data_IF_261216820374
#
_entry.id   IF_261216820374
#
_cell.length_a   1.000
_cell.length_b   1.000
_cell.length_c   1.000
_cell.angle_alpha   90.00
_cell.angle_beta   90.00
_cell.angle_gamma   90.00
#
_symmetry.space_group_name_H-M   'P 1'
#
loop_
_entity.id
_entity.type
_entity.pdbx_description
1 polymer ?
#
# COMPACT_ATOMS: atom_id res chain seq x y z
N UNK A 1 -5.32 3.30 -22.10
CA UNK A 1 -5.32 4.34 -20.92
C UNK A 1 -5.18 5.81 -21.47
N UNK A 2 -6.13 6.37 -21.04
CA UNK A 2 -6.02 7.74 -21.93
C UNK A 2 -4.66 8.28 -20.94
N UNK A 3 -3.82 9.06 -21.31
CA UNK A 3 -2.59 9.60 -20.84
C UNK A 3 -3.29 11.40 -19.68
N UNK A 4 -4.45 11.03 -18.89
CA UNK A 4 -4.54 11.96 -17.84
C UNK A 4 -3.64 11.84 -16.93
N UNK A 5 -3.21 13.34 -16.46
CA UNK A 5 -2.29 13.12 -14.99
C UNK A 5 -3.30 12.16 -14.09
N UNK A 6 -2.72 11.10 -13.88
CA UNK A 6 -2.69 10.22 -12.37
C UNK A 6 -2.38 11.14 -11.81
N UNK A 7 -3.41 11.29 -10.48
CA UNK A 7 -2.75 11.55 -9.39
C UNK A 7 -2.26 10.44 -8.22
N UNK A 8 -1.58 10.35 -7.81
CA UNK A 8 -1.46 9.09 -6.56
C UNK A 8 -0.70 9.57 -5.46
N UNK A 9 -1.19 9.60 -4.26
CA UNK A 9 -0.77 9.96 -2.78
C UNK A 9 0.46 9.26 -2.23
N UNK A 10 1.24 9.47 -2.03
CA UNK A 10 2.59 8.40 -1.84
C UNK A 10 3.07 8.57 -0.19
N UNK A 11 2.67 7.44 0.87
CA UNK A 11 3.81 7.80 2.06
C UNK A 11 4.43 7.14 2.44
N UNK A 12 5.52 7.14 2.66
CA UNK A 12 6.98 5.97 2.90
C UNK A 12 7.73 6.42 4.25
N UNK A 13 7.80 5.54 4.98
CA UNK A 13 8.98 5.50 5.94
C UNK A 13 10.36 4.83 5.31
N UNK A 14 10.98 5.57 6.22
CA UNK A 14 12.56 5.09 5.70
C UNK A 14 13.79 4.36 7.58
N UNK A 15 14.04 3.32 7.12
CA UNK A 15 15.24 3.11 8.01
C UNK A 15 14.00 1.67 8.92
N UNK A 16 12.96 1.54 8.87
CA UNK A 16 12.06 0.54 9.38
C UNK A 16 12.50 -0.84 8.68
N UNK A 17 12.20 -1.61 9.33
CA UNK A 17 12.44 -3.20 8.79
C UNK A 17 11.89 -3.46 7.72
N UNK A 18 10.55 -2.51 7.41
CA UNK A 18 10.00 -2.90 6.08
C UNK A 18 8.89 -4.21 6.58
N UNK A 19 7.92 -4.80 5.42
CA UNK A 19 7.45 -5.98 5.59
C UNK A 19 7.76 -7.16 5.02
N UNK A 20 8.69 -7.97 6.20
CA UNK A 20 9.24 -9.44 5.60
C UNK A 20 8.15 -10.32 6.22
N UNK A 21 9.24 -11.47 6.01
CA UNK A 21 8.10 -13.02 6.32
C UNK A 21 7.54 -13.18 4.95
N UNK A 22 7.05 -14.79 4.88
CA UNK A 22 6.55 -15.37 4.28
C UNK A 22 5.28 -14.83 3.14
N UNK A 23 5.50 -15.24 1.69
CA UNK A 23 4.15 -14.22 0.99
C UNK A 23 2.65 -14.57 1.36
N UNK A 24 2.84 -16.12 1.96
CA UNK A 24 1.41 -16.93 1.64
C UNK A 24 1.50 -16.71 3.72
N UNK A 25 0.07 -17.10 3.91
CA UNK A 25 -0.14 -17.38 5.44
C UNK A 25 -0.10 -18.85 5.80
N UNK A 26 0.30 -19.92 4.17
CA UNK A 26 0.49 -20.95 4.60
C UNK A 26 1.59 -21.53 4.81
N UNK A 27 2.52 -20.94 4.54
CA UNK A 27 4.37 -20.91 4.69
C UNK A 27 4.50 -21.36 6.22
N UNK A 28 5.22 -22.12 6.37
CA UNK A 28 5.76 -22.20 7.75
C UNK A 28 6.73 -21.27 8.07
N UNK A 29 6.23 -20.61 9.17
CA UNK A 29 7.65 -19.28 9.92
C UNK A 29 8.53 -20.23 10.67
N UNK A 30 9.78 -20.01 10.21
CA UNK A 30 11.06 -20.23 10.95
C UNK A 30 10.73 -19.56 12.48
N UNK A 31 11.29 -19.60 13.55
CA UNK A 31 11.04 -19.13 14.92
C UNK A 31 11.29 -17.72 14.95
N UNK A 32 12.40 -17.16 13.88
CA UNK A 32 12.69 -15.43 14.28
C UNK A 32 12.01 -15.01 13.21
N UNK A 33 11.33 -15.71 12.33
CA UNK A 33 10.61 -14.70 11.00
C UNK A 33 9.55 -14.13 11.04
N UNK A 34 9.23 -12.70 11.15
CA UNK A 34 8.11 -11.80 11.39
C UNK A 34 7.23 -12.83 10.35
N UNK A 35 5.91 -12.64 10.21
CA UNK A 35 4.58 -12.15 9.19
C UNK A 35 3.84 -11.13 8.85
N UNK A 36 5.45 -10.06 9.11
CA UNK A 36 4.41 -8.76 8.72
C UNK A 36 4.39 -8.17 7.18
N UNK A 37 4.25 -9.03 6.65
CA UNK A 37 3.84 -9.16 4.84
C UNK A 37 2.60 -9.71 4.70
N UNK A 38 2.50 -10.44 5.11
CA UNK A 38 0.84 -11.74 5.54
C UNK A 38 0.44 -10.70 5.76
N UNK A 39 0.17 -10.27 7.49
CA UNK A 39 -0.40 -9.83 8.61
C UNK A 39 -0.76 -8.33 7.88
N UNK A 40 -0.39 -7.83 7.00
CA UNK A 40 -0.47 -6.23 6.25
C UNK A 40 -1.10 -6.22 5.19
N UNK A 41 -0.90 -7.45 4.44
CA UNK A 41 -1.40 -7.58 2.84
C UNK A 41 -2.44 -8.28 2.84
N UNK A 42 -2.73 -10.09 3.43
CA UNK A 42 -3.64 -10.97 3.57
C UNK A 42 -4.83 -10.99 4.52
N UNK A 43 -4.31 -10.14 5.64
CA UNK A 43 -4.92 -10.57 6.95
C UNK A 43 -5.50 -8.84 7.35
N UNK A 44 -6.47 -8.72 6.65
CA UNK A 44 -7.22 -7.34 6.84
C UNK A 44 -8.23 -7.80 8.42
N UNK A 45 -8.35 -6.78 9.03
CA UNK A 45 -9.30 -7.75 9.93
C UNK A 45 -8.68 -8.66 11.56
N UNK A 46 -7.49 -9.16 11.24
CA UNK A 46 -7.26 -9.95 12.11
C UNK A 46 -6.52 -8.80 13.25
N UNK A 47 -6.84 -9.23 14.54
CA UNK A 47 -5.71 -8.41 15.75
C UNK A 47 -4.32 -8.75 15.86
N UNK A 48 -3.56 -8.11 16.00
CA UNK A 48 -2.01 -8.31 16.05
C UNK A 48 -1.76 -8.93 17.47
N UNK A 49 -1.52 -9.98 17.44
CA UNK A 49 -0.68 -10.46 19.10
C UNK A 49 0.46 -10.09 19.43
N UNK A 50 0.97 -8.45 19.32
CA UNK A 50 1.60 -8.01 19.20
C UNK A 50 1.39 -6.83 20.61
N UNK A 51 2.04 -7.30 21.91
CA UNK A 51 2.03 -6.46 23.23
C UNK A 51 2.36 -4.80 22.88
N UNK A 52 2.78 -4.40 21.76
CA UNK A 52 3.23 -2.71 21.57
C UNK A 52 2.81 -2.67 20.43
N UNK A 53 1.90 -2.96 19.82
CA UNK A 53 1.77 -2.76 18.07
C UNK A 53 0.24 -1.76 17.97
N UNK A 54 0.84 -0.32 17.84
CA UNK A 54 -0.50 0.75 17.95
C UNK A 54 -1.10 -0.11 16.78
N UNK A 55 -2.39 0.08 17.00
CA UNK A 55 -3.66 -0.15 16.34
C UNK A 55 -4.54 -1.58 16.39
N UNK A 56 -5.79 -1.50 17.57
CA UNK A 56 -6.21 -2.75 17.96
C UNK A 56 -7.27 -3.52 17.05
N UNK A 57 -7.98 -2.90 16.23
CA UNK A 57 -8.79 -3.48 15.22
C UNK A 57 -8.40 -3.40 13.88
N UNK A 58 -7.33 -3.22 13.27
CA UNK A 58 -7.42 -3.04 11.64
C UNK A 58 -7.88 -2.08 11.08
N UNK A 59 -8.52 -1.54 11.80
CA UNK A 59 -9.48 -0.33 10.90
C UNK A 59 -8.52 1.03 10.43
N UNK A 60 -6.89 1.37 10.66
CA UNK A 60 -6.02 1.74 10.57
C UNK A 60 -6.05 1.96 8.47
N UNK A 61 -5.94 0.29 8.86
CA UNK A 61 -5.47 -0.33 7.14
C UNK A 61 -6.52 0.25 6.16
N UNK A 62 -7.74 -0.04 6.61
CA UNK A 62 -9.08 0.34 5.82
C UNK A 62 -9.38 1.57 5.72
N UNK A 63 -8.83 2.51 6.18
CA UNK A 63 -9.05 4.31 6.23
C UNK A 63 -8.22 4.17 4.70
N UNK A 64 -7.09 3.75 4.48
CA UNK A 64 -6.55 3.99 3.24
C UNK A 64 -6.86 3.52 1.86
N UNK A 65 -7.84 2.24 1.66
CA UNK A 65 -8.75 2.08 0.75
C UNK A 65 -9.95 2.80 0.70
N UNK A 66 -10.25 3.67 1.67
CA UNK A 66 -11.51 5.29 1.25
C UNK A 66 -10.90 6.09 1.39
N UNK A 67 -9.53 6.46 1.04
CA UNK A 67 -8.78 7.52 0.91
C UNK A 67 -8.64 8.01 -0.84
N UNK A 68 -9.08 6.21 -1.48
CA UNK A 68 -8.87 6.10 -2.77
C UNK A 68 -9.94 6.36 -3.67
N UNK A 69 -10.54 7.07 -4.59
CA UNK A 69 -11.52 6.99 -5.20
C UNK A 69 -11.61 5.56 -5.74
N UNK A 70 -10.89 4.32 -6.17
CA UNK A 70 -11.02 3.29 -6.42
C UNK A 70 -10.71 2.06 -5.41
N UNK A 71 -10.63 2.94 -4.53
CA UNK A 71 -10.81 1.53 -3.31
C UNK A 71 -9.47 0.96 -3.37
N UNK A 72 -8.05 1.51 -4.38
CA UNK A 72 -6.99 0.63 -4.75
C UNK A 72 -5.45 1.28 -3.83
N UNK A 73 -4.26 0.28 -3.42
CA UNK A 73 -4.01 0.97 -2.78
C UNK A 73 -2.64 0.00 -3.36
N UNK A 74 -1.31 0.10 -3.56
CA UNK A 74 0.06 -0.30 -4.30
C UNK A 74 0.91 -0.41 -3.30
N UNK A 75 1.76 -1.38 -2.54
CA UNK A 75 2.05 -1.59 -1.37
C UNK A 75 3.64 -1.86 -1.95
N UNK A 76 4.88 -1.36 -1.66
CA UNK A 76 5.74 -1.32 -2.10
C UNK A 76 6.74 -1.37 -0.20
N UNK A 77 7.57 -2.12 -0.82
CA UNK A 77 8.48 -2.86 0.70
C UNK A 77 9.60 -3.20 0.40
N UNK A 78 11.04 -2.35 0.91
CA UNK A 78 12.25 -2.98 0.73
C UNK A 78 12.98 -3.40 2.43
N UNK A 79 12.48 -5.46 2.21
CA UNK A 79 12.86 -6.00 3.57
C UNK A 79 14.35 -6.42 3.52
N UNK A 80 14.52 -6.76 5.03
CA UNK A 80 16.06 -7.86 4.46
C UNK A 80 15.04 -9.46 4.88
N UNK A 81 15.46 -10.35 3.62
CA UNK A 81 15.23 -11.74 3.33
C UNK A 81 16.77 -12.64 3.48
N UNK A 82 16.84 -13.40 4.70
CA UNK A 82 17.96 -14.28 4.72
C UNK A 82 19.48 -13.39 4.44
N UNK A 83 19.55 -11.79 4.97
CA UNK A 83 20.40 -10.91 4.92
C UNK A 83 20.58 -10.24 3.74
N UNK A 84 19.70 -10.37 2.63
CA UNK A 84 20.14 -9.77 1.24
C UNK A 84 18.53 -8.72 1.06
N UNK A 85 18.62 -7.68 0.94
CA UNK A 85 17.46 -7.09 0.92
C UNK A 85 16.53 -7.22 -0.55
N UNK A 86 15.67 -6.85 -0.36
CA UNK A 86 14.55 -7.41 -1.25
C UNK A 86 13.52 -6.44 -1.42
N UNK A 87 13.10 -6.14 -2.63
CA UNK A 87 12.24 -5.22 -2.99
C UNK A 87 10.89 -6.13 -3.24
N UNK A 88 9.80 -5.83 -2.86
CA UNK A 88 8.60 -6.23 -2.87
C UNK A 88 7.28 -5.11 -3.32
N UNK A 89 6.48 -5.47 -4.55
CA UNK A 89 5.71 -4.58 -4.73
C UNK A 89 4.38 -6.11 -5.32
N UNK A 90 3.35 -5.34 -4.43
CA UNK A 90 1.99 -5.62 -4.82
C UNK A 90 0.96 -4.46 -4.68
N UNK A 91 -0.30 -4.89 -5.13
CA UNK A 91 -1.76 -4.03 -5.54
C UNK A 91 -2.53 -4.46 -4.87
N UNK A 92 -3.24 -4.20 -4.18
CA UNK A 92 -4.64 -4.28 -3.02
C UNK A 92 -5.74 -3.40 -3.46
N UNK A 93 -6.75 -4.09 -3.58
CA UNK A 93 -7.95 -3.26 -3.99
C UNK A 93 -9.34 -4.06 -2.37
N UNK A 94 -9.99 -3.02 -1.81
CA UNK A 94 -10.74 -3.40 -1.35
C UNK A 94 -12.58 -3.09 -1.70
N UNK A 95 -13.35 -3.79 -2.44
CA UNK A 95 -14.16 -3.61 -3.42
C UNK A 95 -15.67 -4.07 -2.34
N UNK A 96 -16.74 -4.28 -2.90
CA UNK A 96 -17.99 -4.75 -2.23
C UNK A 96 -17.75 -6.41 -3.20
N UNK A 97 -18.42 -7.42 -2.19
CA UNK A 97 -18.74 -8.74 -2.89
C UNK A 97 -19.51 -8.77 -3.76
N UNK A 98 -19.01 -9.71 -5.20
CA UNK A 98 -19.78 -10.00 -6.09
C UNK A 98 -19.79 -10.87 -6.98
N UNK A 99 -20.96 -11.25 -7.79
CA UNK A 99 -21.08 -12.77 -8.37
C UNK A 99 -20.54 -12.35 -9.70
N UNK A 100 -19.88 -13.19 -10.24
CA UNK A 100 -19.18 -13.38 -11.56
C UNK A 100 -19.26 -15.10 -12.20
N UNK A 101 -19.67 -15.31 -13.43
CA UNK A 101 -19.81 -16.92 -14.13
C UNK A 101 -19.88 -17.81 -13.13
N UNK A 102 -20.85 -17.38 -11.52
CA UNK A 102 -21.74 -18.39 -11.06
C UNK A 102 -20.49 -18.84 -9.88
N UNK A 103 -19.38 -18.03 -9.37
CA UNK A 103 -18.45 -17.78 -7.96
C UNK A 103 -18.54 -16.48 -7.60
N UNK A 104 -18.76 -16.47 -6.18
CA UNK A 104 -18.63 -15.26 -5.68
C UNK A 104 -17.26 -15.00 -5.59
N UNK A 105 -16.96 -13.56 -5.25
CA UNK A 105 -15.71 -12.85 -5.03
C UNK A 105 -16.41 -11.90 -3.62
N UNK A 106 -15.50 -12.13 -3.02
CA UNK A 106 -15.26 -11.26 -1.68
C UNK A 106 -14.99 -9.60 -1.61
N UNK A 107 -15.08 -9.27 -2.64
CA UNK A 107 -14.67 -7.90 -3.60
C UNK A 107 -12.77 -7.94 -2.55
N UNK A 108 -12.18 -8.34 -2.30
CA UNK A 108 -10.91 -8.28 -1.71
C UNK A 108 -9.41 -8.98 -3.34
N UNK A 109 -9.12 -7.92 -4.60
CA UNK A 109 -8.44 -7.81 -5.09
C UNK A 109 -6.77 -7.88 -5.06
N UNK A 110 -5.83 -9.03 -4.93
CA UNK A 110 -4.37 -8.44 -5.30
C UNK A 110 -4.01 -8.58 -6.79
N UNK A 111 -3.12 -7.88 -7.33
CA UNK A 111 -2.26 -7.70 -8.44
C UNK A 111 -0.97 -7.89 -7.95
N UNK A 112 -0.33 -8.98 -8.70
CA UNK A 112 0.71 -9.34 -8.08
C UNK A 112 1.16 -10.49 -8.91
N UNK A 113 2.36 -11.23 -9.38
CA UNK A 113 2.21 -12.49 -10.08
C UNK A 113 1.34 -13.87 -9.47
N UNK A 114 0.73 -14.56 -10.38
CA UNK A 114 0.45 -15.59 -9.99
C UNK A 114 1.34 -16.39 -8.92
N UNK A 115 0.43 -16.91 -7.77
CA UNK A 115 1.57 -17.86 -6.96
C UNK A 115 1.46 -19.41 -7.41
N UNK A 116 2.77 -19.63 -7.61
CA UNK A 116 3.19 -21.62 -7.90
C UNK A 116 2.58 -22.61 -7.18
N UNK A 117 2.22 -21.93 -5.76
CA UNK A 117 2.12 -22.64 -4.27
C UNK A 117 0.77 -23.85 -5.19
N UNK A 118 0.92 -25.12 -5.34
CA UNK A 118 -0.10 -25.83 -5.41
C UNK A 118 -1.26 -25.97 -4.56
N UNK A 119 -1.18 -25.36 -3.12
CA UNK A 119 -2.13 -25.28 -1.76
C UNK A 119 -2.88 -24.13 -2.19
N UNK A 120 -2.62 -23.29 -2.75
CA UNK A 120 -3.30 -21.73 -3.33
C UNK A 120 -3.27 -21.29 -4.21
N UNK A 121 -4.55 -22.07 -5.12
CA UNK A 121 -4.56 -22.45 -6.40
C UNK A 121 -5.82 -20.83 -6.46
N UNK A 122 -5.16 -19.77 -7.19
CA UNK A 122 -5.63 -18.43 -7.39
C UNK A 122 -5.10 -17.60 -6.22
N UNK A 123 -3.82 -17.69 -5.62
CA UNK A 123 -3.31 -16.86 -4.81
C UNK A 123 -2.39 -15.58 -5.33
N UNK A 124 -2.15 -14.44 -5.32
CA UNK A 124 -0.89 -13.56 -6.14
C UNK A 124 -0.42 -13.17 -5.18
N UNK A 125 1.05 -13.34 -5.57
CA UNK A 125 2.76 -12.76 -4.82
C UNK A 125 3.03 -11.83 -5.46
N UNK A 126 3.94 -10.78 -4.35
CA UNK A 126 4.03 -9.80 -5.05
C UNK A 126 5.38 -10.13 -6.04
N UNK A 127 5.41 -8.78 -6.93
CA UNK A 127 6.37 -8.61 -7.41
C UNK A 127 7.76 -8.18 -6.56
N UNK A 128 8.94 -8.93 -7.14
CA UNK A 128 10.01 -8.96 -6.25
C UNK A 128 11.71 -7.94 -7.15
N UNK A 129 11.71 -8.03 -6.30
CA UNK A 129 13.68 -6.91 -6.61
C UNK A 129 13.58 -6.68 -7.97
N UNK A 130 13.90 -7.03 -9.14
CA UNK A 130 14.26 -6.04 -10.32
C UNK A 130 12.48 -5.78 -10.92
N UNK A 131 11.40 -6.82 -11.02
CA UNK A 131 10.46 -7.10 -11.78
C UNK A 131 9.66 -5.78 -10.68
N UNK A 132 9.87 -6.06 -9.42
CA UNK A 132 8.95 -4.88 -8.16
C UNK A 132 9.93 -2.89 -8.98
N UNK A 133 11.17 -3.07 -9.14
CA UNK A 133 11.86 -1.77 -9.27
C UNK A 133 11.12 -1.39 -10.89
N UNK A 134 11.04 -2.35 -11.70
CA UNK A 134 10.67 -1.78 -13.16
C UNK A 134 9.40 -1.40 -13.11
N UNK A 135 7.86 -2.03 -12.47
CA UNK A 135 6.82 -1.64 -12.17
C UNK A 135 6.67 -0.22 -11.63
N UNK A 136 7.42 -0.09 -10.46
CA UNK A 136 7.47 1.05 -10.03
C UNK A 136 7.59 2.45 -10.77
N UNK A 137 9.28 1.96 -11.49
CA UNK A 137 9.69 3.47 -12.58
C UNK A 137 9.04 3.23 -13.48
N UNK A 138 7.58 2.27 -14.17
CA UNK A 138 7.30 2.51 -15.23
C UNK A 138 5.81 3.27 -14.62
N UNK A 139 5.26 2.82 -13.35
CA UNK A 139 4.39 3.57 -12.73
C UNK A 139 4.88 5.20 -12.51
N UNK A 140 5.86 5.56 -12.68
CA UNK A 140 6.81 6.96 -11.70
C UNK A 140 7.10 7.13 -10.62
N UNK A 141 6.75 6.41 -10.04
CA UNK A 141 7.22 5.90 -8.20
C UNK A 141 8.63 5.96 -7.63
N UNK A 142 9.29 6.97 -7.37
CA UNK A 142 10.57 7.41 -7.56
C UNK A 142 11.34 7.50 -5.90
N UNK A 143 10.58 7.39 -5.23
CA UNK A 143 10.89 7.45 -3.88
C UNK A 143 11.59 6.12 -2.81
N UNK A 144 11.38 4.54 -3.74
CA UNK A 144 12.62 3.95 -3.24
C UNK A 144 13.12 3.33 -4.39
N UNK A 145 13.13 4.05 -5.76
CA UNK A 145 14.07 3.21 -7.17
C UNK A 145 15.11 2.98 -6.27
N UNK A 146 16.01 3.85 -5.37
CA UNK A 146 17.50 4.67 -5.44
C UNK A 146 17.61 4.00 -4.43
N UNK A 147 16.89 3.83 -3.30
CA UNK A 147 17.01 3.71 -1.49
C UNK A 147 17.45 2.12 -1.02
N UNK A 148 18.50 2.28 -0.73
CA UNK A 148 19.06 0.97 0.38
C UNK A 148 18.53 0.73 1.75
N UNK A 149 17.67 2.12 2.06
CA UNK A 149 17.53 2.22 3.35
C UNK A 149 15.89 1.53 3.07
N UNK A 150 16.09 0.01 4.22
CA UNK A 150 14.69 -0.87 4.31
C UNK A 150 13.50 0.06 4.68
N UNK A 151 12.09 -0.20 4.54
CA UNK A 151 10.69 0.53 4.63
C UNK A 151 9.57 0.26 3.94
N UNK A 152 8.77 0.81 3.96
CA UNK A 152 7.34 0.88 3.31
C UNK A 152 6.98 1.62 2.51
N UNK A 153 6.17 1.68 1.57
CA UNK A 153 5.78 3.34 0.81
C UNK A 153 4.09 2.56 0.74
N UNK A 154 3.24 3.26 0.86
CA UNK A 154 1.76 3.13 0.28
C UNK A 154 1.29 4.37 -0.61
N UNK A 155 0.92 3.66 -1.71
CA UNK A 155 0.84 4.08 -2.69
C UNK A 155 -1.01 4.24 -3.06
N UNK A 156 -1.76 5.01 -2.85
CA UNK A 156 -2.93 5.93 -2.82
C UNK A 156 -3.25 6.07 -4.31
N UNK A 157 -4.31 5.34 -5.02
CA UNK A 157 -4.35 5.73 -6.48
C UNK A 157 -5.63 6.10 -6.43
N UNK A 158 -5.64 7.25 -6.99
CA UNK A 158 -6.85 8.37 -7.51
C UNK A 158 -6.70 9.01 -5.86
N UNK A 159 -6.47 9.66 -5.06
CA UNK A 159 -6.69 9.92 -3.83
C UNK A 159 -8.09 11.01 -4.13
N UNK A 160 -9.08 10.75 -3.01
CA UNK A 160 -9.83 11.47 -2.74
C UNK A 160 -9.53 12.37 -2.00
N UNK A 161 -9.32 13.72 -3.06
CA UNK A 161 -9.07 15.33 -2.27
C UNK A 161 -10.24 15.94 -2.10
N UNK A 162 -11.31 15.65 -2.48
CA UNK A 162 -12.70 16.52 -2.64
C UNK A 162 -13.09 17.43 -1.12
N UNK A 163 -12.82 16.29 -0.27
CA UNK A 163 -12.73 16.63 1.77
C UNK A 163 -12.10 18.00 1.95
N UNK A 164 -11.27 18.25 1.21
CA UNK A 164 -9.92 19.30 1.10
C UNK A 164 -9.93 20.52 0.66
N UNK A 165 -10.97 20.32 -0.27
CA UNK A 165 -11.27 21.76 -1.46
C UNK A 165 -12.33 22.26 -0.39
N UNK A 166 -13.21 21.96 0.47
CA UNK A 166 -14.10 22.62 1.43
C UNK A 166 -14.16 22.79 2.17
N UNK A 167 -12.51 22.54 2.53
CA UNK A 167 -11.63 23.14 3.81
C UNK A 167 -10.64 24.47 3.51
N UNK A 168 -10.82 24.99 1.87
CA UNK A 168 -9.72 25.84 1.25
C UNK A 168 -10.45 26.35 0.81
N UNK A 169 -11.15 27.28 0.46
CA UNK A 169 -12.13 28.46 -0.04
C UNK A 169 -11.26 28.90 -1.16
N UNK A 170 -12.21 28.22 -2.60
CA UNK A 170 -12.04 28.73 -4.17
C UNK A 170 -10.86 29.57 -4.41
N UNK A 171 -9.98 27.90 -5.34
CA UNK A 171 -9.14 28.68 -6.15
C UNK A 171 -7.62 27.67 -6.13
N UNK A 172 -7.75 26.28 -6.10
CA UNK A 172 -6.56 25.55 -5.92
C UNK A 172 -6.89 24.61 -7.77
N UNK A 173 -6.36 24.82 -8.72
CA UNK A 173 -6.61 24.32 -10.37
C UNK A 173 -5.77 22.97 -9.89
N UNK A 174 -5.97 21.77 -9.79
CA UNK A 174 -5.19 20.99 -9.81
C UNK A 174 -4.25 20.48 -11.10
N UNK A 175 -4.50 21.19 -12.21
CA UNK A 175 -3.85 21.63 -13.40
C UNK A 175 -2.43 22.37 -13.26
N UNK A 176 -2.51 23.22 -12.39
CA UNK A 176 -1.26 23.63 -12.09
C UNK A 176 -0.08 23.52 -10.96
N UNK A 177 1.20 23.39 -11.58
CA UNK A 177 2.03 22.07 -10.47
C UNK A 177 2.40 22.96 -9.32
N UNK A 178 2.20 24.51 -9.38
CA UNK A 178 2.40 25.37 -8.24
C UNK A 178 1.61 25.16 -7.02
N UNK A 179 0.25 24.66 -7.65
CA UNK A 179 -0.76 24.69 -6.72
C UNK A 179 -1.25 23.27 -6.01
N UNK A 180 -0.43 21.95 -6.73
CA UNK A 180 -0.19 21.01 -6.19
C UNK A 180 1.31 20.91 -5.29
N UNK A 181 2.41 21.58 -5.53
CA UNK A 181 3.68 22.05 -4.63
C UNK A 181 2.31 22.75 -2.66
N UNK A 182 1.37 23.49 -3.09
CA UNK A 182 0.91 24.23 -2.19
C UNK A 182 -0.28 23.23 -1.78
N UNK A 183 -0.90 22.58 -2.38
CA UNK A 183 -1.49 21.26 -2.15
C UNK A 183 -1.07 20.22 -0.83
N UNK A 184 0.04 19.92 -1.52
CA UNK A 184 0.97 18.54 -0.78
C UNK A 184 1.38 19.29 0.70
N UNK A 185 2.18 20.96 0.71
CA UNK A 185 2.21 21.47 1.89
C UNK A 185 1.09 21.01 2.77
N UNK A 186 0.03 21.57 2.46
CA UNK A 186 -0.95 21.30 2.77
C UNK A 186 -1.76 20.22 3.46
N UNK A 187 -1.52 18.99 3.10
CA UNK A 187 -1.68 17.99 2.75
C UNK A 187 -0.96 17.72 3.97
N UNK A 188 0.44 17.78 4.57
CA UNK A 188 1.83 17.38 5.05
C UNK A 188 1.43 18.29 6.41
N UNK A 189 1.15 19.54 6.36
CA UNK A 189 0.60 19.99 7.53
C UNK A 189 -0.71 19.37 8.48
N UNK A 190 -1.57 19.50 7.51
CA UNK A 190 -2.92 18.19 7.94
C UNK A 190 -2.75 16.98 9.06
N UNK A 191 -1.70 16.29 7.99
CA UNK A 191 -1.45 15.00 8.53
C UNK A 191 -0.31 15.22 9.83
N UNK A 192 0.45 16.02 10.17
CA UNK A 192 1.18 16.24 11.19
C UNK A 192 0.06 16.74 12.47
N UNK A 193 -0.94 17.21 12.07
CA UNK A 193 -1.67 17.81 13.00
C UNK A 193 -2.57 16.90 13.11
N UNK A 194 -2.79 15.53 12.58
CA UNK A 194 -3.58 14.69 13.15
C UNK A 194 -2.82 13.65 13.83
N UNK A 195 -1.42 13.55 13.49
CA UNK A 195 -0.68 12.98 14.38
C UNK A 195 -0.54 13.05 15.61
N UNK A 196 -0.21 14.21 15.64
CA UNK A 196 0.07 14.75 16.96
C UNK A 196 -0.64 15.29 18.21
N UNK A 197 -2.19 14.35 17.55
CA UNK A 197 -3.24 14.47 18.55
C UNK A 197 -3.60 12.93 19.09
N UNK A 198 -2.62 12.28 18.22
CA UNK A 198 -2.96 10.63 18.87
C UNK A 198 -1.61 10.26 19.35
#
# INVERSE_FOLDING_TARGET
FNKSNQVVLETCDFGTRGLGGPFSASESLCDSESSDFVNFVKNIGSPRDIQLGGGTYGFGKSSLFKMSKCNTVLIETLTKNKNKNQNRMIGYALGTEFNYEGKRFTGRHWWGVKSDSLEERNSVDPLIDDDAKNFAKEMGLMSRLNSTRTGTSLIILDPNLEDLKDNFENQLSLTNPEDNDLLCKKLMVRMQEILLWH
#
